data_IF_802717496105
#
_entry.id   IF_802717496105
#
_cell.length_a   1.000
_cell.length_b   1.000
_cell.length_c   1.000
_cell.angle_alpha   90.00
_cell.angle_beta   90.00
_cell.angle_gamma   90.00
#
_symmetry.space_group_name_H-M   'P 1'
#
loop_
_entity.id
_entity.type
_entity.pdbx_description
1 polymer ?
#
# COMPACT_ATOMS: atom_id res chain seq x y z
N UNK A 1 -23.17 -26.97 1.84
CA UNK A 1 -21.38 -26.32 1.84
C UNK A 1 -21.56 -26.16 3.55
N UNK A 2 -20.33 -26.47 4.46
CA UNK A 2 -20.00 -26.40 5.53
C UNK A 2 -19.73 -25.01 5.97
N UNK A 3 -20.56 -24.42 6.73
CA UNK A 3 -20.01 -23.30 7.39
C UNK A 3 -18.69 -23.56 8.93
N UNK A 4 -17.73 -24.09 7.93
CA UNK A 4 -16.43 -24.43 8.97
C UNK A 4 -15.92 -22.93 9.20
N UNK A 5 -16.06 -22.92 10.60
CA UNK A 5 -15.08 -21.71 11.11
C UNK A 5 -14.79 -20.57 10.31
N UNK A 6 -15.15 -19.81 9.63
CA UNK A 6 -14.86 -18.78 8.51
C UNK A 6 -13.97 -17.37 9.43
N UNK A 7 -14.03 -17.64 10.57
CA UNK A 7 -13.53 -16.65 11.39
C UNK A 7 -11.68 -16.97 11.31
N UNK A 8 -11.59 -18.27 11.96
CA UNK A 8 -10.30 -18.89 12.39
C UNK A 8 -9.53 -19.10 10.97
N UNK A 9 -9.87 -19.39 9.51
CA UNK A 9 -9.35 -20.08 8.31
C UNK A 9 -8.76 -18.19 7.69
N UNK A 10 -10.10 -17.14 8.64
CA UNK A 10 -9.91 -15.65 7.46
C UNK A 10 -8.50 -15.37 8.09
N UNK A 11 -8.69 -15.45 9.75
CA UNK A 11 -7.15 -15.15 10.90
C UNK A 11 -5.97 -15.48 10.24
N UNK A 12 -6.30 -16.96 9.97
CA UNK A 12 -4.81 -18.02 9.55
C UNK A 12 -4.00 -17.49 8.06
N UNK A 13 -5.21 -17.17 7.14
CA UNK A 13 -4.66 -16.61 5.95
C UNK A 13 -4.19 -15.01 5.71
N UNK A 14 -4.83 -14.42 6.35
CA UNK A 14 -4.17 -12.81 6.82
C UNK A 14 -2.94 -12.44 7.45
N UNK A 15 -3.09 -13.21 8.88
CA UNK A 15 -2.07 -13.65 9.60
C UNK A 15 -0.73 -14.20 8.63
N UNK A 16 -0.33 -14.76 7.59
CA UNK A 16 0.42 -15.94 6.58
C UNK A 16 0.56 -14.69 5.88
N UNK A 17 -0.45 -14.32 5.57
CA UNK A 17 -0.05 -12.88 4.42
C UNK A 17 0.85 -11.60 4.92
N UNK A 18 0.37 -11.72 6.41
CA UNK A 18 1.08 -10.41 6.80
C UNK A 18 2.52 -10.49 7.17
N UNK A 19 2.52 -11.88 7.99
CA UNK A 19 4.18 -12.23 8.31
C UNK A 19 5.00 -12.33 6.77
N UNK A 20 4.68 -13.05 5.72
CA UNK A 20 5.27 -13.61 4.21
C UNK A 20 5.38 -12.46 3.75
N UNK A 21 4.70 -11.35 3.17
CA UNK A 21 4.45 -10.65 2.46
C UNK A 21 5.33 -9.38 3.21
N UNK A 22 6.91 -9.60 3.16
CA UNK A 22 7.85 -8.90 2.96
C UNK A 22 7.54 -8.00 1.51
N UNK A 23 8.33 -6.69 2.11
CA UNK A 23 8.55 -6.07 0.41
C UNK A 23 7.09 -4.92 0.22
N UNK A 24 5.86 -4.99 0.97
CA UNK A 24 4.52 -5.00 0.92
C UNK A 24 4.42 -4.71 -0.99
N UNK A 25 3.56 -4.26 -1.39
CA UNK A 25 2.71 -3.91 -2.59
C UNK A 25 2.71 -5.34 -3.06
N UNK A 26 3.36 -5.89 -4.12
CA UNK A 26 3.12 -6.83 -5.21
C UNK A 26 2.87 -8.09 -4.18
N UNK A 27 4.17 -8.42 -3.81
CA UNK A 27 4.33 -9.26 -2.93
C UNK A 27 3.25 -9.70 -1.83
N UNK A 28 2.40 -8.74 -1.31
CA UNK A 28 1.77 -9.13 -0.50
C UNK A 28 0.18 -9.68 -1.01
N UNK A 29 0.19 -8.80 -2.24
CA UNK A 29 -1.01 -9.36 -3.46
C UNK A 29 -1.02 -10.73 -3.61
N UNK A 30 -0.10 -11.23 -3.94
CA UNK A 30 0.54 -13.01 -4.47
C UNK A 30 0.57 -13.75 -3.40
N UNK A 31 0.65 -13.23 -2.16
CA UNK A 31 0.24 -14.28 -1.17
C UNK A 31 -1.39 -14.37 -0.61
N UNK A 32 -1.66 -12.87 -0.52
CA UNK A 32 -3.10 -13.33 -0.63
C UNK A 32 -4.18 -13.39 -1.55
N UNK A 33 -3.42 -13.34 -2.91
CA UNK A 33 -4.42 -14.29 -3.95
C UNK A 33 -3.94 -15.86 -3.69
N UNK A 34 -2.92 -16.45 -3.51
CA UNK A 34 -2.17 -17.59 -3.05
C UNK A 34 -3.73 -18.37 -1.75
N UNK A 35 -3.77 -17.75 -0.21
CA UNK A 35 -4.62 -17.99 0.18
C UNK A 35 -5.91 -17.85 -0.04
N UNK A 36 -6.75 -16.86 -0.84
CA UNK A 36 -7.91 -16.49 -0.99
C UNK A 36 -8.42 -17.34 -2.17
N UNK A 37 -8.07 -17.36 -3.15
CA UNK A 37 -7.96 -18.31 -3.91
C UNK A 37 -7.65 -19.43 -4.46
N UNK A 38 -6.66 -20.15 -4.29
CA UNK A 38 -5.58 -21.25 -4.31
C UNK A 38 -6.16 -22.45 -2.92
N UNK A 39 -5.90 -21.46 -1.48
CA UNK A 39 -5.81 -22.25 -0.52
C UNK A 39 -7.54 -22.43 -0.14
N UNK A 40 -8.22 -21.29 0.28
CA UNK A 40 -9.08 -21.71 0.89
C UNK A 40 -10.65 -21.32 -0.35
N UNK A 41 -10.46 -20.98 -1.86
CA UNK A 41 -11.47 -21.23 -2.66
C UNK A 41 -12.23 -19.87 -2.09
N UNK A 42 -12.14 -18.81 -1.34
CA UNK A 42 -13.45 -18.00 -0.83
C UNK A 42 -14.19 -17.17 -2.68
N UNK A 43 -13.05 -16.97 -3.56
CA UNK A 43 -13.16 -16.37 -4.88
C UNK A 43 -12.36 -17.16 -6.00
N UNK A 44 -12.62 -16.60 -7.33
CA UNK A 44 -12.10 -16.61 -8.27
C UNK A 44 -10.95 -15.94 -8.55
N UNK A 45 -10.51 -16.00 -9.59
CA UNK A 45 -9.25 -15.21 -10.58
C UNK A 45 -9.56 -13.56 -10.67
N UNK A 46 -11.28 -13.66 -11.13
CA UNK A 46 -11.55 -12.81 -12.05
C UNK A 46 -12.26 -11.83 -10.86
N UNK A 47 -12.56 -12.34 -9.78
CA UNK A 47 -13.48 -11.94 -8.75
C UNK A 47 -11.85 -11.07 -7.71
N UNK A 48 -11.19 -11.72 -7.90
CA UNK A 48 -10.03 -11.04 -7.14
C UNK A 48 -9.55 -10.03 -7.76
N UNK A 49 -9.15 -10.25 -8.98
CA UNK A 49 -8.98 -8.81 -9.63
C UNK A 49 -9.58 -7.92 -10.05
N UNK A 50 -11.24 -7.71 -9.76
CA UNK A 50 -12.10 -7.30 -9.19
C UNK A 50 -11.42 -6.16 -8.11
N UNK A 51 -11.37 -7.36 -7.17
CA UNK A 51 -11.33 -6.67 -5.51
C UNK A 51 -9.54 -5.80 -5.68
N UNK A 52 -8.75 -6.36 -6.22
CA UNK A 52 -7.28 -5.58 -6.43
C UNK A 52 -7.49 -4.66 -7.59
N UNK A 53 -8.59 -4.06 -8.38
CA UNK A 53 -8.44 -2.74 -9.27
C UNK A 53 -8.95 -2.26 -7.91
N UNK A 54 -10.10 -2.10 -7.03
CA UNK A 54 -10.48 -1.63 -6.12
C UNK A 54 -9.58 -0.92 -4.91
N UNK A 55 -8.86 -2.01 -5.05
CA UNK A 55 -8.18 -1.48 -3.74
C UNK A 55 -6.82 -1.17 -4.62
N UNK A 56 -6.44 -0.68 -5.78
CA UNK A 56 -5.73 0.46 -6.30
C UNK A 56 -6.07 1.65 -6.69
N UNK A 57 -7.20 1.92 -6.93
CA UNK A 57 -8.46 3.16 -7.09
C UNK A 57 -8.23 3.88 -5.32
N UNK A 58 -8.30 3.05 -4.55
CA UNK A 58 -8.29 3.73 -2.89
C UNK A 58 -6.94 4.53 -2.57
N UNK A 59 -6.68 5.21 -2.01
CA UNK A 59 -5.22 5.47 -1.30
C UNK A 59 -5.07 4.75 0.06
N UNK A 60 -4.04 4.73 0.26
CA UNK A 60 -3.39 3.65 1.30
C UNK A 60 -3.19 2.70 1.16
N UNK A 61 -2.07 1.73 1.68
CA UNK A 61 -1.94 0.19 1.80
C UNK A 61 -3.21 -0.81 0.91
N UNK A 62 -2.46 -1.26 -0.04
CA UNK A 62 -3.23 -2.21 -0.60
C UNK A 62 -3.43 -3.65 0.10
N UNK A 63 -2.54 -3.81 1.35
CA UNK A 63 -2.57 -4.92 1.76
C UNK A 63 -3.93 -4.87 2.53
N UNK A 64 -3.80 -4.13 3.74
CA UNK A 64 -4.83 -3.52 4.47
C UNK A 64 -6.11 -4.06 4.03
N UNK A 65 -6.33 -2.80 2.76
CA UNK A 65 -7.23 -2.67 1.63
C UNK A 65 -8.00 -4.24 1.77
N UNK A 66 -7.46 -5.00 0.97
CA UNK A 66 -7.79 -6.61 0.21
C UNK A 66 -7.92 -6.93 1.56
N UNK A 67 -7.27 -6.48 2.73
CA UNK A 67 -7.68 -7.29 4.16
C UNK A 67 -8.93 -7.23 4.38
N UNK A 68 -9.14 -5.71 4.36
CA UNK A 68 -11.02 -5.30 4.75
C UNK A 68 -12.13 -5.65 3.96
N UNK A 69 -11.98 -5.48 2.62
CA UNK A 69 -12.56 -5.82 1.72
C UNK A 69 -13.03 -7.27 1.98
N UNK A 70 -12.05 -8.27 1.55
CA UNK A 70 -12.17 -10.14 1.29
C UNK A 70 -12.39 -10.23 2.78
N UNK A 71 -12.26 -9.43 3.82
CA UNK A 71 -12.76 -10.24 5.37
C UNK A 71 -13.75 -9.56 5.38
N UNK A 72 -14.79 -9.04 5.03
CA UNK A 72 -16.11 -8.35 5.26
C UNK A 72 -16.84 -9.48 4.18
N UNK A 73 -16.21 -9.89 2.78
CA UNK A 73 -16.84 -10.53 2.21
C UNK A 73 -16.99 -11.74 2.42
N UNK A 74 -16.56 -12.25 3.31
CA UNK A 74 -16.13 -13.99 3.89
C UNK A 74 -16.85 -14.00 5.15
N UNK A 75 -16.47 -12.93 5.90
CA UNK A 75 -17.05 -13.05 7.46
C UNK A 75 -18.26 -11.50 7.68
N UNK A 76 -18.61 -10.94 6.99
CA UNK A 76 -19.44 -9.57 7.47
C UNK A 76 -18.20 -8.66 8.24
N UNK A 77 -19.17 -7.80 9.10
CA UNK A 77 -18.11 -6.89 9.69
C UNK A 77 -16.86 -7.87 10.87
N UNK A 78 -17.23 -8.56 11.16
CA UNK A 78 -16.58 -9.43 12.32
C UNK A 78 -15.55 -10.10 11.51
N UNK A 79 -15.27 -10.56 10.61
CA UNK A 79 -14.60 -10.99 9.46
C UNK A 79 -13.33 -9.81 8.63
N UNK A 80 -14.10 -9.01 8.25
CA UNK A 80 -13.25 -7.62 7.88
C UNK A 80 -12.22 -7.24 9.25
N UNK A 81 -12.87 -6.91 10.84
CA UNK A 81 -11.83 -6.45 11.79
C UNK A 81 -10.81 -7.80 12.15
N UNK A 82 -11.29 -8.83 11.94
CA UNK A 82 -10.55 -9.92 12.20
C UNK A 82 -9.38 -9.95 11.13
N UNK A 83 -9.47 -10.34 9.81
CA UNK A 83 -8.51 -10.01 8.44
C UNK A 83 -7.61 -8.70 8.86
N UNK A 84 -8.20 -7.93 9.42
CA UNK A 84 -7.25 -6.21 9.22
C UNK A 84 -6.60 -6.74 10.16
N UNK A 85 -6.94 -7.18 11.66
CA UNK A 85 -6.46 -7.40 13.09
C UNK A 85 -5.06 -9.08 12.42
N UNK A 86 -5.74 -9.92 11.85
CA UNK A 86 -4.50 -10.90 11.81
C UNK A 86 -3.42 -10.11 10.47
N UNK A 87 -3.62 -9.14 9.78
CA UNK A 87 -2.73 -8.51 9.33
C UNK A 87 -1.58 -7.78 9.67
N UNK A 88 -2.07 -6.97 10.94
CA UNK A 88 -2.08 -5.99 11.07
C UNK A 88 -1.05 -6.23 12.38
N UNK A 89 -1.73 -6.55 13.48
CA UNK A 89 -0.98 -7.20 15.08
C UNK A 89 0.10 -8.04 15.07
N UNK A 90 0.91 -8.87 14.41
CA UNK A 90 1.62 -9.61 14.13
C UNK A 90 2.88 -8.58 13.46
N UNK A 91 2.84 -8.05 12.65
CA UNK A 91 3.73 -7.06 12.19
C UNK A 91 3.91 -5.82 13.33
N UNK A 92 3.10 -5.23 13.54
CA UNK A 92 3.58 -4.22 15.04
C UNK A 92 3.80 -4.68 16.43
N UNK A 93 3.35 -5.98 16.52
CA UNK A 93 3.82 -6.59 17.08
C UNK A 93 5.47 -6.78 17.29
N UNK A 94 5.62 -7.63 16.28
CA UNK A 94 7.20 -8.03 16.20
C UNK A 94 8.08 -6.62 15.89
N UNK A 95 7.21 -5.63 15.17
CA UNK A 95 8.60 -4.34 15.07
C UNK A 95 8.45 -3.65 16.60
N UNK A 96 7.46 -3.77 17.87
CA UNK A 96 7.49 -3.28 18.75
C UNK A 96 8.80 -4.16 19.24
N UNK A 97 8.63 -5.49 19.17
CA UNK A 97 9.59 -6.40 19.94
C UNK A 97 10.92 -5.84 19.56
N UNK A 98 10.92 -5.68 18.45
CA UNK A 98 12.42 -5.83 17.87
C UNK A 98 13.24 -4.55 17.61
N UNK A 99 12.06 -3.43 17.85
CA UNK A 99 12.63 -2.09 17.83
C UNK A 99 13.44 -1.52 20.20
N UNK A 100 12.48 -2.47 20.83
CA UNK A 100 12.58 -2.20 21.98
C UNK A 100 13.65 -3.41 22.62
N UNK A 101 13.83 -4.37 21.65
CA UNK A 101 15.11 -4.97 21.71
C UNK A 101 16.33 -4.59 21.15
N UNK A 102 16.15 -3.94 19.92
CA UNK A 102 17.48 -2.80 19.64
C UNK A 102 17.97 -1.82 20.33
N UNK A 103 16.83 -0.91 20.66
CA UNK A 103 17.12 -0.42 21.77
C UNK A 103 17.53 -0.68 23.10
N UNK A 104 17.29 -2.07 23.69
CA UNK A 104 17.62 -2.09 24.86
C UNK A 104 19.66 -2.39 24.22
N UNK A 105 19.65 -2.78 23.57
CA UNK A 105 21.28 -3.32 23.49
C UNK A 105 21.68 -2.43 21.89
N UNK A 106 21.41 -1.30 22.16
CA UNK A 106 22.25 -0.55 21.45
C UNK A 106 23.66 0.45 21.34
N UNK A 107 24.45 -0.30 22.38
CA UNK A 107 25.61 0.47 23.21
C UNK A 107 25.96 -0.99 22.75
N UNK A 108 26.02 -2.17 22.37
CA UNK A 108 26.58 -3.33 21.92
C UNK A 108 27.51 -3.03 20.57
N UNK A 109 28.56 -2.96 20.76
CA UNK A 109 29.15 -2.88 19.22
C UNK A 109 28.87 -3.32 18.04
N UNK A 110 28.21 -4.82 18.00
CA UNK A 110 27.84 -5.34 16.89
C UNK A 110 26.47 -4.72 16.38
N UNK A 111 25.43 -4.75 17.48
CA UNK A 111 24.41 -4.07 17.19
C UNK A 111 24.01 -2.60 16.72
N UNK A 112 25.09 -1.96 16.86
CA UNK A 112 25.37 -0.67 16.49
C UNK A 112 25.78 -0.94 14.70
N UNK A 113 26.38 -2.06 14.41
CA UNK A 113 27.61 -1.96 13.23
C UNK A 113 26.09 -2.74 12.35
N UNK A 114 25.04 -3.48 12.86
CA UNK A 114 24.11 -4.08 12.15
C UNK A 114 23.13 -3.02 11.80
N UNK A 115 22.95 -1.60 12.59
CA UNK A 115 22.38 -0.82 12.45
C UNK A 115 22.44 0.05 11.18
N UNK A 116 23.83 0.39 11.35
CA UNK A 116 24.30 1.29 10.32
C UNK A 116 24.57 0.19 8.89
N UNK A 117 24.76 -1.05 9.11
CA UNK A 117 24.41 -1.74 7.73
C UNK A 117 23.44 -1.58 6.95
N UNK A 118 22.18 -1.27 7.33
CA UNK A 118 20.70 -1.18 7.37
C UNK A 118 20.49 0.25 6.45
N UNK A 119 20.77 1.12 7.27
CA UNK A 119 20.88 2.38 6.76
C UNK A 119 21.18 2.51 4.93
N UNK A 120 22.40 2.32 4.69
CA UNK A 120 22.13 2.54 3.16
C UNK A 120 21.65 1.76 2.45
N UNK A 121 20.94 0.50 2.85
CA UNK A 121 20.31 -0.10 2.09
C UNK A 121 18.61 0.42 2.08
N UNK A 122 18.83 0.37 3.41
CA UNK A 122 17.12 1.41 2.97
C UNK A 122 17.12 2.58 1.96
N UNK A 123 17.99 3.15 2.49
CA UNK A 123 18.27 4.40 1.73
C UNK A 123 18.30 4.00 -0.01
N UNK A 124 18.99 3.02 -0.26
CA UNK A 124 18.64 2.67 -1.97
C UNK A 124 17.55 1.48 -2.22
N UNK A 125 16.64 1.42 -1.05
CA UNK A 125 15.30 0.58 -1.39
C UNK A 125 14.28 2.15 -1.97
N UNK A 126 14.56 2.56 -0.95
CA UNK A 126 13.95 4.45 -1.01
C UNK A 126 14.32 5.32 -2.15
N UNK A 127 15.00 5.35 -2.97
CA UNK A 127 15.81 5.61 -4.15
C UNK A 127 15.12 4.96 -5.42
N UNK A 128 15.13 3.95 -5.20
CA UNK A 128 14.41 3.03 -6.09
C UNK A 128 13.28 3.34 -5.93
N UNK A 129 12.30 3.27 -4.95
CA UNK A 129 10.81 3.53 -5.24
C UNK A 129 10.56 4.97 -5.78
N UNK A 130 11.57 6.33 -5.31
CA UNK A 130 11.21 7.61 -5.53
C UNK A 130 11.14 7.53 -7.53
N UNK A 131 12.02 6.96 -7.58
CA UNK A 131 12.92 6.87 -9.12
C UNK A 131 11.33 6.22 -9.53
N UNK A 132 10.79 5.12 -9.74
CA UNK A 132 9.85 4.29 -9.70
C UNK A 132 8.39 5.56 -10.00
N UNK A 133 8.19 6.12 -8.85
CA UNK A 133 7.04 7.08 -8.54
C UNK A 133 7.75 8.36 -9.81
N UNK A 134 8.57 8.83 -10.30
CA UNK A 134 9.04 9.53 -10.77
C UNK A 134 8.79 9.14 -12.17
N UNK A 135 9.16 8.04 -12.64
CA UNK A 135 8.99 7.55 -13.89
C UNK A 135 7.20 7.02 -14.04
N UNK A 136 6.89 6.92 -12.92
CA UNK A 136 5.36 6.55 -13.26
C UNK A 136 4.43 7.99 -13.63
N UNK A 137 4.66 8.63 -12.82
CA UNK A 137 4.28 10.14 -12.93
C UNK A 137 4.70 10.83 -14.09
N UNK A 138 5.91 11.07 -14.68
CA UNK A 138 6.20 11.49 -16.27
C UNK A 138 5.59 10.55 -17.15
N UNK A 139 5.85 9.49 -16.86
CA UNK A 139 4.97 8.60 -18.40
C UNK A 139 3.54 9.35 -17.87
N UNK A 140 2.86 9.53 -17.32
CA UNK A 140 1.24 10.18 -17.00
C UNK A 140 1.29 11.53 -17.26
N UNK A 141 1.89 12.70 -16.81
CA UNK A 141 1.94 14.05 -17.03
C UNK A 141 3.30 14.47 -18.14
N UNK A 142 3.96 13.96 -18.30
CA UNK A 142 4.94 14.21 -18.74
C UNK A 142 6.39 14.73 -17.97
N UNK A 143 7.45 14.82 -18.53
CA UNK A 143 8.52 15.22 -18.09
C UNK A 143 8.67 16.61 -17.30
N UNK A 144 8.18 17.62 -18.03
CA UNK A 144 8.51 19.01 -17.81
C UNK A 144 7.35 19.56 -16.80
N UNK A 145 5.99 18.77 -16.49
CA UNK A 145 5.40 19.01 -15.46
C UNK A 145 5.89 17.99 -14.18
N UNK A 146 6.17 16.91 -14.30
CA UNK A 146 5.96 16.34 -13.27
C UNK A 146 7.69 16.92 -12.49
N UNK A 147 8.75 17.53 -12.97
CA UNK A 147 10.10 18.37 -12.95
C UNK A 147 9.26 18.85 -12.01
N UNK A 148 8.13 20.12 -12.49
CA UNK A 148 8.06 21.29 -11.76
C UNK A 148 7.48 21.14 -10.43
N UNK A 149 6.45 19.98 -10.97
CA UNK A 149 5.24 19.84 -9.12
C UNK A 149 6.81 18.60 -8.33
N UNK A 150 7.57 18.37 -8.67
CA UNK A 150 8.65 18.02 -7.85
C UNK A 150 9.47 18.91 -7.39
N UNK A 151 9.78 19.92 -8.34
CA UNK A 151 10.70 21.34 -7.14
C UNK A 151 10.05 22.08 -6.80
N UNK A 152 8.66 22.30 -6.75
CA UNK A 152 7.08 22.85 -6.00
C UNK A 152 7.21 22.17 -4.84
N UNK A 153 6.73 20.54 -4.70
CA UNK A 153 7.01 20.28 -3.93
C UNK A 153 7.89 20.57 -2.86
N UNK A 154 9.74 20.24 -3.20
CA UNK A 154 10.48 20.39 -2.31
C UNK A 154 10.56 21.60 -1.72
N UNK A 155 10.23 22.64 -2.59
CA UNK A 155 10.70 23.76 -1.95
C UNK A 155 9.07 24.43 -1.06
N UNK A 156 8.07 23.87 -1.05
CA UNK A 156 6.97 23.96 0.03
C UNK A 156 7.36 23.57 0.81
N UNK A 157 8.20 21.89 0.87
CA UNK A 157 7.93 21.09 2.05
C UNK A 157 9.63 22.03 3.01
N UNK A 158 10.46 22.05 2.21
CA UNK A 158 12.20 22.66 2.73
C UNK A 158 11.67 24.25 3.10
N UNK A 159 11.09 25.46 1.99
CA UNK A 159 11.13 26.35 2.81
C UNK A 159 9.76 26.80 3.46
N UNK A 160 8.53 26.32 3.43
CA UNK A 160 7.52 26.64 3.83
C UNK A 160 7.26 25.77 5.11
N UNK A 161 7.85 24.74 5.69
CA UNK A 161 7.39 23.79 6.54
C UNK A 161 6.44 23.22 6.30
N UNK A 162 5.37 23.15 5.58
CA UNK A 162 4.19 22.40 5.13
C UNK A 162 4.04 21.35 5.50
N UNK A 163 3.29 20.99 5.88
CA UNK A 163 3.02 19.70 6.75
C UNK A 163 2.45 18.74 5.20
N UNK A 164 3.06 17.70 4.85
CA UNK A 164 3.13 16.85 3.74
C UNK A 164 1.53 16.80 3.21
N UNK A 165 1.07 16.21 4.73
CA UNK A 165 -0.69 16.02 4.63
C UNK A 165 -1.04 17.13 4.32
N UNK A 166 -1.40 18.36 4.35
CA UNK A 166 -1.89 19.47 3.51
C UNK A 166 -1.52 19.66 1.91
N UNK A 167 -0.27 19.19 1.76
CA UNK A 167 0.19 19.08 -0.18
C UNK A 167 -0.47 18.54 -0.88
N UNK A 168 -0.78 16.91 0.02
CA UNK A 168 -1.27 15.82 -0.48
C UNK A 168 -2.97 16.56 -0.54
N UNK A 169 -3.71 17.11 0.61
CA UNK A 169 -5.14 16.94 0.40
C UNK A 169 -5.27 18.16 -0.43
N UNK A 170 -4.51 19.00 -0.56
CA UNK A 170 -4.36 20.68 -1.43
C UNK A 170 -5.06 19.94 -3.25
N UNK A 171 -3.30 18.90 -3.48
CA UNK A 171 -3.47 18.46 -4.85
C UNK A 171 -4.27 17.51 -5.02
N UNK A 172 -4.91 17.15 -3.86
CA UNK A 172 -6.45 16.27 -4.38
C UNK A 172 -7.45 16.58 -4.90
N UNK A 173 -7.55 17.53 -3.79
CA UNK A 173 -8.72 18.43 -4.18
C UNK A 173 -8.67 19.24 -5.62
N UNK A 174 -7.34 20.01 -5.61
CA UNK A 174 -7.66 20.48 -6.89
C UNK A 174 -7.59 19.57 -8.10
N UNK A 175 -7.31 18.26 -7.76
CA UNK A 175 -7.41 17.20 -8.97
C UNK A 175 -9.14 16.83 -9.06
N UNK A 176 -10.02 16.67 -7.82
CA UNK A 176 -11.17 16.40 -8.34
C UNK A 176 -12.06 17.74 -8.23
N UNK A 177 -11.48 18.86 -8.02
CA UNK A 177 -12.36 19.82 -8.67
C UNK A 177 -12.03 20.39 -9.96
N UNK A 178 -11.32 20.14 -10.67
CA UNK A 178 -10.62 20.25 -12.26
C UNK A 178 -10.41 19.35 -13.01
N UNK A 179 -10.34 18.41 -12.39
CA UNK A 179 -10.43 17.15 -13.25
C UNK A 179 -11.23 16.87 -13.82
N UNK A 180 -12.34 17.12 -13.38
CA UNK A 180 -13.72 16.40 -13.83
C UNK A 180 -13.95 17.01 -15.41
N UNK A 181 -13.13 18.12 -16.22
CA UNK A 181 -13.20 18.40 -17.26
C UNK A 181 -12.61 17.88 -18.61
N UNK A 182 -11.89 17.41 -17.76
CA UNK A 182 -10.86 17.00 -19.06
C UNK A 182 -11.40 15.43 -19.50
N UNK A 183 -11.86 14.58 -19.10
CA UNK A 183 -12.60 13.15 -19.39
C UNK A 183 -13.64 13.83 -20.52
N UNK A 184 -14.91 14.64 -20.59
CA UNK A 184 -15.71 14.64 -21.50
C UNK A 184 -15.66 15.23 -22.53
N UNK A 185 -13.88 15.96 -23.13
CA UNK A 185 -13.24 16.69 -24.38
C UNK A 185 -13.04 15.37 -25.24
N UNK A 186 -12.43 14.13 -24.44
CA UNK A 186 -11.81 12.90 -25.22
C UNK A 186 -12.96 11.97 -25.59
N UNK A 187 -13.92 11.89 -24.95
CA UNK A 187 -15.18 11.07 -25.58
C UNK A 187 -15.70 11.42 -26.69
N UNK A 188 -15.63 13.08 -27.36
CA UNK A 188 -16.44 13.70 -28.11
C UNK A 188 -15.27 13.37 -29.52
N UNK A 189 -13.84 13.67 -29.33
CA UNK A 189 -13.39 13.44 -30.50
C UNK A 189 -12.69 11.84 -31.07
N UNK A 190 -13.56 10.81 -30.37
CA UNK A 190 -13.55 9.91 -30.84
C UNK A 190 -14.32 8.99 -31.85
N UNK A 191 -15.47 9.90 -31.82
CA UNK A 191 -16.96 9.44 -32.57
C UNK A 191 -16.80 9.93 -33.66
N UNK A 192 -16.08 10.68 -34.69
CA UNK A 192 -15.86 11.39 -35.74
C UNK A 192 -14.72 10.57 -36.71
N UNK A 193 -14.44 9.21 -36.92
CA UNK A 193 -13.71 8.70 -37.75
C UNK A 193 -14.45 7.22 -38.17
#
# INVERSE_FOLDING_TARGET
MKKKNNQADLFMAFFRAGIFGFGGGPASITLVHKEVVKTYKWMNDEEFSDVLALGNAMPGPIATKMAGYIGYRVGGIAGLLNAIAATIIPTVAAMILLLTTLNAYRDVGWVNGMSQAVIPVVGVMLGVLTWDFIKKSSSALGWLITGVLLAASLLLLEWLGVHPAILIASILAYALLFGHKGKARRKRRGETL
#
